data_IF_976497383518
#
_entry.id   IF_976497383518
#
_cell.length_a   1.000
_cell.length_b   1.000
_cell.length_c   1.000
_cell.angle_alpha   90.00
_cell.angle_beta   90.00
_cell.angle_gamma   90.00
#
_symmetry.space_group_name_H-M   'P 1'
#
loop_
_entity.id
_entity.type
_entity.pdbx_description
1 polymer ?
#
# COMPACT_ATOMS: atom_id res chain seq x y z
N UNK A 1 -17.75 12.05 -7.15
CA UNK A 1 -17.43 13.16 -5.97
C UNK A 1 -16.26 13.34 -5.62
N UNK A 2 -16.06 14.68 -5.05
CA UNK A 2 -14.66 14.95 -4.79
C UNK A 2 -13.72 14.19 -3.81
N UNK A 3 -14.20 13.33 -3.23
CA UNK A 3 -13.33 12.16 -2.72
C UNK A 3 -13.15 10.81 -3.53
N UNK A 4 -13.56 10.72 -4.35
CA UNK A 4 -13.35 9.70 -5.82
C UNK A 4 -11.60 9.55 -5.68
N UNK A 5 -11.62 8.54 -6.38
CA UNK A 5 -10.06 7.83 -6.94
C UNK A 5 -10.67 7.51 -8.24
N UNK A 6 -9.99 7.86 -9.48
CA UNK A 6 -10.26 7.46 -11.06
C UNK A 6 -9.13 7.05 -11.94
N UNK A 7 -9.17 5.59 -12.28
CA UNK A 7 -8.00 4.98 -12.48
C UNK A 7 -8.34 3.83 -13.22
N UNK A 8 -6.98 3.10 -14.16
CA UNK A 8 -7.47 1.88 -14.21
C UNK A 8 -5.92 1.07 -14.26
N UNK A 9 -5.80 0.50 -12.90
CA UNK A 9 -5.09 -0.30 -12.54
C UNK A 9 -4.06 -1.03 -13.32
N UNK A 10 -5.02 -2.08 -14.31
CA UNK A 10 -4.76 -2.94 -14.51
C UNK A 10 -3.21 -3.70 -15.01
N UNK A 11 -2.49 -2.88 -16.05
CA UNK A 11 -1.03 -2.49 -15.87
C UNK A 11 -0.24 -3.50 -14.94
N UNK A 12 -0.18 -3.05 -13.50
CA UNK A 12 -0.23 -3.60 -12.27
C UNK A 12 0.02 -5.08 -12.16
N UNK A 13 -0.96 -5.47 -12.59
CA UNK A 13 -1.33 -6.90 -12.71
C UNK A 13 -0.52 -7.69 -14.00
N UNK A 14 0.22 -6.79 -14.82
CA UNK A 14 0.68 -7.18 -16.02
C UNK A 14 -0.01 -7.78 -17.46
N UNK A 15 -1.19 -6.71 -17.33
CA UNK A 15 -2.14 -6.61 -18.26
C UNK A 15 -2.77 -5.31 -18.72
N UNK A 16 -3.64 -5.11 -19.64
CA UNK A 16 -4.12 -3.74 -19.61
C UNK A 16 -5.62 -4.05 -19.45
N UNK A 17 -6.22 -2.10 -19.79
CA UNK A 17 -7.26 -2.58 -20.00
C UNK A 17 -8.29 -3.02 -21.35
N UNK A 18 -8.64 -4.30 -20.89
CA UNK A 18 -9.76 -5.04 -22.43
C UNK A 18 -11.21 -5.37 -22.02
N UNK A 19 -11.83 -4.25 -21.59
CA UNK A 19 -13.14 -3.99 -21.62
C UNK A 19 -13.70 -2.88 -21.99
N UNK A 20 -12.61 -2.02 -23.45
CA UNK A 20 -12.66 -1.01 -24.17
C UNK A 20 -11.92 0.06 -23.26
N UNK A 21 -11.15 0.11 -22.51
CA UNK A 21 -10.63 0.95 -21.58
C UNK A 21 -9.26 1.93 -22.45
N UNK A 22 -8.57 1.11 -23.08
CA UNK A 22 -7.90 1.46 -24.39
C UNK A 22 -8.31 2.74 -25.48
N UNK A 23 -9.37 2.08 -26.04
CA UNK A 23 -10.61 2.58 -27.18
C UNK A 23 -11.23 3.58 -26.68
N UNK A 24 -11.89 3.63 -25.62
CA UNK A 24 -13.24 4.40 -24.83
C UNK A 24 -11.97 5.77 -24.30
N UNK A 25 -11.06 5.48 -23.21
CA UNK A 25 -10.33 6.75 -22.94
C UNK A 25 -9.11 7.45 -24.02
N UNK A 26 -8.80 6.54 -24.66
CA UNK A 26 -8.05 7.69 -25.90
C UNK A 26 -8.72 8.46 -26.49
N UNK A 27 -9.76 7.96 -27.05
CA UNK A 27 -11.21 8.91 -27.44
C UNK A 27 -11.66 10.16 -26.63
N UNK A 28 -11.43 9.54 -25.37
CA UNK A 28 -12.05 10.74 -24.41
C UNK A 28 -11.27 12.08 -23.84
N UNK A 29 -9.78 11.83 -23.79
CA UNK A 29 -9.23 12.64 -22.89
C UNK A 29 -7.76 12.70 -24.00
N UNK A 30 -7.48 12.02 -25.18
CA UNK A 30 -6.78 11.83 -26.28
C UNK A 30 -6.15 10.66 -26.09
N UNK A 31 -4.64 10.53 -26.39
CA UNK A 31 -3.92 9.11 -26.50
C UNK A 31 -2.66 9.65 -25.39
N UNK A 32 -2.28 10.96 -25.37
CA UNK A 32 -1.13 10.98 -24.75
C UNK A 32 -1.58 10.89 -22.88
N UNK A 33 -2.60 11.58 -22.55
CA UNK A 33 -3.48 11.64 -20.86
C UNK A 33 -3.73 10.40 -21.32
N UNK A 34 -4.18 9.56 -22.02
CA UNK A 34 -4.80 8.04 -21.92
C UNK A 34 -3.27 7.38 -21.77
N UNK A 35 -2.54 6.75 -22.35
CA UNK A 35 -1.42 6.44 -22.35
C UNK A 35 -0.81 6.63 -20.71
N UNK A 36 -0.20 8.04 -20.34
CA UNK A 36 -0.24 8.06 -18.84
C UNK A 36 -1.17 7.55 -17.63
N UNK A 37 -2.21 7.45 -17.87
CA UNK A 37 -3.40 6.75 -16.80
C UNK A 37 -2.97 5.10 -17.02
N UNK A 38 -3.01 4.34 -18.24
CA UNK A 38 -3.17 3.15 -18.42
C UNK A 38 -1.76 2.95 -18.35
N UNK A 39 -0.35 3.57 -18.55
CA UNK A 39 0.98 2.76 -18.26
C UNK A 39 1.53 3.08 -16.92
N UNK A 40 1.22 4.44 -16.17
CA UNK A 40 1.22 4.64 -14.69
C UNK A 40 0.46 3.83 -14.01
N UNK A 41 -0.65 3.94 -14.05
CA UNK A 41 -1.55 3.00 -13.45
C UNK A 41 -1.86 4.05 -11.78
N UNK A 42 -1.57 5.21 -11.61
CA UNK A 42 -1.98 6.49 -10.48
C UNK A 42 -3.38 6.80 -10.64
N UNK A 43 -3.84 6.53 -9.31
CA UNK A 43 -5.06 7.27 -9.08
C UNK A 43 -5.33 8.65 -9.83
N UNK A 44 -6.04 8.89 -10.02
CA UNK A 44 -5.98 10.23 -10.39
C UNK A 44 -7.53 11.17 -9.30
N UNK A 45 -7.25 12.08 -8.43
CA UNK A 45 -8.21 13.15 -7.92
C UNK A 45 -9.04 13.61 -8.70
N UNK A 46 -10.69 13.32 -8.33
CA UNK A 46 -11.20 14.21 -9.08
C UNK A 46 -10.91 15.52 -9.69
N UNK A 47 -10.81 16.64 -9.77
CA UNK A 47 -9.93 17.60 -9.83
C UNK A 47 -9.25 17.54 -11.57
N UNK A 48 -8.01 16.43 -11.21
CA UNK A 48 -7.43 16.18 -12.45
C UNK A 48 -8.30 15.01 -13.40
N UNK A 49 -9.27 14.38 -13.11
CA UNK A 49 -9.82 13.61 -13.86
C UNK A 49 -11.26 14.94 -14.60
N UNK A 50 -11.45 15.92 -14.09
CA UNK A 50 -12.14 16.58 -14.95
C UNK A 50 -11.13 17.79 -15.47
N UNK A 51 -9.91 17.60 -15.15
CA UNK A 51 -9.29 18.96 -15.91
C UNK A 51 -8.66 18.12 -17.15
N UNK A 52 -7.78 16.62 -17.34
CA UNK A 52 -8.16 15.92 -18.33
C UNK A 52 -9.49 15.39 -19.26
N UNK A 53 -10.61 15.94 -18.92
CA UNK A 53 -12.19 15.72 -19.60
C UNK A 53 -12.49 14.50 -19.65
N UNK A 54 -11.76 13.66 -18.04
CA UNK A 54 -12.29 12.53 -18.02
C UNK A 54 -13.62 12.10 -17.27
N UNK A 55 -14.12 13.09 -17.09
CA UNK A 55 -15.71 13.60 -16.09
C UNK A 55 -15.83 14.58 -16.43
N UNK A 56 -17.55 14.83 -16.59
CA UNK A 56 -17.70 16.41 -16.67
C UNK A 56 -18.20 17.15 -15.64
N UNK A 57 -18.36 16.47 -14.48
CA UNK A 57 -18.43 17.68 -13.34
C UNK A 57 -17.74 16.62 -12.22
N UNK A 58 -17.34 17.82 -11.19
CA UNK A 58 -16.56 17.44 -9.57
C UNK A 58 -17.70 18.22 -8.99
N UNK A 59 -18.54 17.24 -8.07
CA UNK A 59 -19.37 18.16 -6.72
C UNK A 59 -19.66 17.04 -5.69
N UNK A 60 -19.90 18.05 -4.27
CA UNK A 60 -19.86 16.82 -2.97
C UNK A 60 -21.19 15.63 -3.07
N UNK A 61 -20.54 14.97 -2.28
CA UNK A 61 -20.63 13.32 -2.50
C UNK A 61 -22.46 13.31 -2.60
N UNK A 62 -23.21 14.31 -1.33
CA UNK A 62 -24.57 14.54 -1.37
C UNK A 62 -25.53 14.66 -2.29
N UNK A 63 -24.66 15.60 -3.43
CA UNK A 63 -25.14 16.22 -4.49
C UNK A 63 -24.66 15.50 -5.52
N UNK A 64 -24.35 14.47 -5.90
CA UNK A 64 -23.92 13.61 -7.01
C UNK A 64 -25.17 13.40 -7.74
N UNK A 65 -25.90 12.79 -7.52
CA UNK A 65 -27.22 12.27 -7.78
C UNK A 65 -28.34 13.54 -8.71
N UNK A 66 -28.20 14.47 -7.64
CA UNK A 66 -29.16 15.64 -8.35
C UNK A 66 -28.45 16.26 -9.65
N UNK A 67 -26.96 16.23 -9.17
CA UNK A 67 -26.11 16.78 -10.22
C UNK A 67 -26.10 16.26 -11.50
N UNK A 68 -26.28 14.35 -11.59
CA UNK A 68 -26.28 13.10 -12.84
C UNK A 68 -27.92 13.93 -13.38
N UNK A 69 -29.10 13.98 -12.69
CA UNK A 69 -29.96 14.12 -13.47
C UNK A 69 -30.54 15.60 -13.76
N UNK A 70 -29.44 16.49 -13.34
CA UNK A 70 -29.38 17.64 -14.09
C UNK A 70 -28.83 17.42 -15.47
N UNK A 71 -27.67 16.84 -15.65
CA UNK A 71 -27.09 16.61 -16.70
C UNK A 71 -27.89 15.92 -17.60
N UNK A 72 -28.77 14.98 -17.10
CA UNK A 72 -29.66 14.14 -17.75
C UNK A 72 -30.39 14.78 -18.36
N UNK A 73 -31.54 16.04 -17.55
CA UNK A 73 -32.32 17.09 -18.14
C UNK A 73 -31.81 17.85 -19.25
N UNK A 74 -30.46 18.55 -19.07
CA UNK A 74 -30.04 19.04 -20.14
C UNK A 74 -30.22 18.78 -21.59
N UNK A 75 -29.17 17.23 -21.16
CA UNK A 75 -29.19 16.49 -22.54
C UNK A 75 -31.00 16.39 -23.18
N UNK A 76 -31.55 15.86 -22.49
CA UNK A 76 -33.01 15.89 -22.93
C UNK A 76 -33.66 17.21 -23.82
N UNK A 77 -32.81 18.55 -23.25
CA UNK A 77 -33.71 19.68 -23.57
C UNK A 77 -33.00 19.97 -24.64
N UNK A 78 -31.39 19.55 -25.26
CA UNK A 78 -30.65 19.94 -25.93
C UNK A 78 -29.75 20.79 -25.51
N UNK A 79 -29.54 21.04 -24.19
CA UNK A 79 -28.14 21.99 -23.50
C UNK A 79 -27.47 21.40 -23.67
N UNK A 80 -27.61 20.14 -23.55
CA UNK A 80 -25.93 19.31 -23.78
C UNK A 80 -25.97 18.82 -24.85
N UNK A 81 -24.87 18.62 -26.07
CA UNK A 81 -24.94 17.81 -27.06
C UNK A 81 -23.82 16.57 -26.84
N UNK A 82 -24.62 15.87 -26.35
CA UNK A 82 -24.12 14.57 -26.18
C UNK A 82 -24.41 13.26 -27.67
N UNK A 83 -25.02 14.15 -28.68
CA UNK A 83 -25.09 12.88 -29.82
C UNK A 83 -23.36 13.45 -30.42
N UNK A 84 -22.64 14.40 -30.29
CA UNK A 84 -21.82 14.90 -30.99
C UNK A 84 -20.67 14.35 -30.47
N UNK A 85 -20.57 14.73 -29.04
CA UNK A 85 -19.53 13.56 -27.89
C UNK A 85 -20.00 12.43 -28.09
N UNK A 86 -21.12 11.66 -28.40
CA UNK A 86 -21.13 10.01 -28.90
C UNK A 86 -20.38 10.05 -30.03
N UNK A 87 -20.54 10.76 -30.95
CA UNK A 87 -20.15 10.35 -32.36
C UNK A 87 -18.21 10.13 -32.37
N UNK A 88 -17.92 11.27 -31.35
CA UNK A 88 -17.00 11.55 -31.36
C UNK A 88 -15.85 10.08 -30.70
N UNK A 89 -16.68 9.04 -29.53
CA UNK A 89 -16.41 8.32 -28.98
C UNK A 89 -16.43 6.91 -30.09
N UNK A 90 -16.98 6.77 -31.15
CA UNK A 90 -17.16 6.16 -32.35
C UNK A 90 -16.41 6.04 -33.62
N UNK A 91 -15.64 7.60 -33.85
CA UNK A 91 -14.99 7.70 -34.95
C UNK A 91 -13.59 7.17 -34.60
N UNK A 92 -12.99 7.17 -35.20
CA UNK A 92 -11.28 7.17 -35.28
C UNK A 92 -10.91 8.60 -34.26
N UNK A 93 -9.80 8.22 -33.16
CA UNK A 93 -9.14 8.99 -32.50
C UNK A 93 -8.67 10.73 -34.25
N UNK A 94 -9.29 11.66 -33.77
CA UNK A 94 -8.89 13.03 -34.38
C UNK A 94 -7.70 13.25 -34.12
N UNK A 95 -6.56 12.21 -34.80
CA UNK A 95 -4.88 13.17 -34.63
C UNK A 95 -4.84 12.39 -36.51
N UNK A 96 -3.75 13.64 -37.49
CA UNK A 96 -3.40 13.30 -38.35
C UNK A 96 -2.85 12.10 -38.33
N UNK A 97 -2.20 11.33 -39.51
CA UNK A 97 -1.19 10.61 -39.31
C UNK A 97 0.15 10.81 -39.07
N UNK A 98 0.49 11.97 -38.88
CA UNK A 98 2.00 12.47 -38.53
C UNK A 98 2.15 12.46 -36.93
N UNK A 99 0.57 13.55 -36.22
CA UNK A 99 0.34 13.95 -35.01
C UNK A 99 0.34 12.30 -34.51
N UNK A 100 -0.12 11.34 -34.73
CA UNK A 100 -0.59 9.90 -34.55
C UNK A 100 0.89 9.29 -34.53
N UNK A 101 2.27 9.57 -34.93
CA UNK A 101 3.56 8.81 -34.80
C UNK A 101 3.92 9.42 -33.89
N UNK A 102 3.88 11.11 -33.41
CA UNK A 102 4.59 11.71 -32.51
C UNK A 102 3.93 11.64 -31.76
N UNK A 103 2.27 11.34 -31.20
CA UNK A 103 2.18 11.08 -29.43
C UNK A 103 2.99 9.74 -29.95
N UNK A 104 2.76 8.19 -30.68
CA UNK A 104 3.20 7.47 -30.23
C UNK A 104 4.45 6.82 -29.95
N UNK A 105 5.61 7.53 -30.56
CA UNK A 105 7.05 7.79 -30.59
C UNK A 105 7.30 8.52 -28.86
N UNK A 106 6.49 9.16 -28.39
CA UNK A 106 6.61 10.27 -27.62
C UNK A 106 6.50 9.50 -26.48
N UNK A 107 5.16 8.59 -26.41
CA UNK A 107 4.63 7.89 -25.03
C UNK A 107 5.66 6.15 -25.17
N UNK A 108 5.90 6.04 -26.27
CA UNK A 108 7.22 4.87 -26.31
C UNK A 108 8.33 5.06 -25.70
N UNK A 109 8.97 6.05 -25.79
CA UNK A 109 9.84 6.51 -25.49
C UNK A 109 9.98 6.85 -23.59
N UNK A 110 8.80 7.54 -22.85
CA UNK A 110 8.56 7.74 -22.01
C UNK A 110 8.10 6.20 -20.94
N UNK A 111 7.62 5.74 -21.83
CA UNK A 111 6.63 4.02 -20.79
C UNK A 111 7.83 3.09 -21.02
N UNK A 112 8.88 2.87 -22.20
CA UNK A 112 9.70 1.93 -21.95
C UNK A 112 10.95 1.98 -21.81
N UNK A 113 11.13 3.53 -21.31
CA UNK A 113 11.99 3.80 -20.78
C UNK A 113 12.28 3.43 -18.87
N UNK A 114 11.12 3.40 -18.64
CA UNK A 114 10.83 2.69 -17.06
C UNK A 114 10.71 1.44 -17.12
N UNK A 115 9.87 0.45 -18.44
CA UNK A 115 9.33 -1.03 -18.34
C UNK A 115 10.55 -1.75 -19.34
N UNK A 116 11.21 -2.51 -19.38
CA UNK A 116 11.81 -3.33 -19.93
C UNK A 116 10.97 -4.34 -20.81
N UNK A 117 10.42 -3.85 -21.81
CA UNK A 117 9.57 -4.85 -22.69
C UNK A 117 9.68 -6.54 -22.45
N UNK A 118 11.16 -6.79 -22.51
CA UNK A 118 11.17 -8.18 -22.67
C UNK A 118 11.40 -8.81 -20.69
N UNK A 119 11.30 -8.06 -19.36
CA UNK A 119 10.88 -8.11 -18.17
C UNK A 119 9.28 -8.03 -18.03
N UNK A 120 8.75 -7.43 -18.73
CA UNK A 120 7.55 -6.88 -18.13
C UNK A 120 6.26 -6.34 -20.01
N UNK A 121 6.18 -7.58 -20.05
CA UNK A 121 5.65 -6.91 -21.70
C UNK A 121 4.49 -6.24 -22.07
N UNK A 122 3.70 -5.84 -20.86
CA UNK A 122 2.06 -5.18 -20.75
C UNK A 122 2.03 -4.16 -21.43
N UNK A 123 2.98 -2.99 -20.47
CA UNK A 123 3.21 -1.42 -21.29
C UNK A 123 3.57 -1.48 -22.42
N UNK A 124 4.41 -2.97 -23.48
CA UNK A 124 4.09 -2.43 -24.47
C UNK A 124 3.54 -2.84 -25.86
N UNK A 125 2.81 -4.01 -25.42
CA UNK A 125 1.64 -4.83 -25.60
C UNK A 125 0.55 -3.62 -25.47
N UNK A 126 0.03 -2.86 -24.70
CA UNK A 126 -0.48 -1.30 -24.55
C UNK A 126 -0.56 -0.78 -25.66
N UNK A 127 0.71 -0.12 -25.57
CA UNK A 127 1.32 0.92 -26.43
C UNK A 127 0.86 0.16 -28.05
N UNK A 128 1.30 -1.02 -28.36
CA UNK A 128 1.09 -1.83 -29.71
C UNK A 128 -0.63 -1.77 -30.16
N UNK A 129 -1.34 -2.16 -28.94
CA UNK A 129 -3.28 -2.25 -29.10
C UNK A 129 -3.35 -0.65 -29.32
N UNK A 130 -2.94 0.24 -28.30
CA UNK A 130 -3.54 1.20 -28.23
C UNK A 130 -3.07 2.21 -30.26
N UNK A 131 -2.16 1.93 -30.77
CA UNK A 131 -1.68 2.86 -31.96
C UNK A 131 -2.49 1.61 -33.07
N UNK A 132 -2.09 0.31 -33.18
CA UNK A 132 -3.50 -0.70 -33.74
C UNK A 132 -4.83 -0.37 -34.12
N UNK A 133 -5.29 0.88 -32.65
CA UNK A 133 -6.85 0.88 -32.56
C UNK A 133 -7.30 2.24 -32.72
N UNK A 134 -5.88 2.75 -33.19
CA UNK A 134 -5.85 4.96 -33.15
C UNK A 134 -6.82 5.02 -34.06
N UNK A 135 -6.50 4.84 -35.54
CA UNK A 135 -7.02 4.61 -37.08
C UNK A 135 -8.46 4.07 -37.16
N UNK A 136 -8.91 3.38 -36.39
CA UNK A 136 -10.15 2.35 -36.71
C UNK A 136 -11.21 3.18 -35.72
N UNK A 137 -12.93 2.82 -36.25
CA UNK A 137 -13.57 3.17 -35.52
C UNK A 137 -13.91 1.99 -34.44
N UNK A 138 -14.95 1.99 -33.43
CA UNK A 138 -14.64 1.95 -32.25
C UNK A 138 -14.96 0.21 -32.31
N UNK A 139 -16.02 -0.31 -32.99
CA UNK A 139 -16.34 -1.83 -33.03
C UNK A 139 -14.68 -2.49 -33.24
N UNK A 140 -14.34 -2.37 -34.35
CA UNK A 140 -12.73 -2.56 -34.97
C UNK A 140 -12.01 -2.71 -34.01
N UNK A 141 -11.85 -1.08 -33.34
CA UNK A 141 -10.85 -0.74 -32.32
C UNK A 141 -10.49 -1.67 -30.86
N UNK A 142 -12.12 -2.20 -30.75
CA UNK A 142 -12.19 -2.76 -29.64
C UNK A 142 -11.64 -4.67 -29.88
N UNK A 143 -12.03 -4.43 -31.19
CA UNK A 143 -11.08 -6.20 -31.75
C UNK A 143 -9.58 -6.34 -31.40
N UNK A 144 -9.39 -5.13 -31.75
CA UNK A 144 -7.52 -4.87 -31.86
C UNK A 144 -7.22 -4.79 -30.59
N UNK A 145 -8.27 -4.14 -29.97
CA UNK A 145 -7.75 -4.36 -28.01
C UNK A 145 -7.82 -5.40 -27.63
N UNK A 146 -8.81 -5.98 -27.59
CA UNK A 146 -9.22 -7.39 -27.24
C UNK A 146 -8.08 -9.13 -28.02
N UNK A 147 -7.05 -8.43 -29.18
CA UNK A 147 -6.54 -9.48 -29.49
C UNK A 147 -5.18 -8.89 -28.81
N UNK A 148 -4.87 -7.27 -28.17
CA UNK A 148 -3.69 -7.62 -28.03
C UNK A 148 -3.77 -7.99 -26.64
N UNK A 149 -5.04 -7.53 -26.16
CA UNK A 149 -4.88 -7.81 -24.29
C UNK A 149 -5.12 -9.16 -24.02
N UNK A 150 -5.38 -10.77 -25.25
CA UNK A 150 -5.39 -11.74 -25.22
C UNK A 150 -3.70 -11.92 -24.97
N UNK A 151 -2.93 -11.41 -25.91
CA UNK A 151 -1.20 -11.33 -25.80
C UNK A 151 -0.87 -11.18 -24.64
N UNK A 152 -1.34 -10.07 -24.05
CA UNK A 152 -0.73 -9.62 -22.72
C UNK A 152 -1.17 -10.82 -21.25
N UNK A 153 -2.38 -11.29 -21.58
CA UNK A 153 -3.02 -12.14 -20.44
C UNK A 153 -2.63 -13.79 -20.33
N UNK A 154 -2.03 -13.73 -21.27
CA UNK A 154 -0.76 -15.13 -21.51
C UNK A 154 0.75 -15.28 -21.13
N UNK A 155 0.23 -14.25 -20.93
CA UNK A 155 2.44 -13.75 -20.03
C UNK A 155 2.31 -14.61 -18.78
N UNK A 156 3.28 -14.97 -19.05
CA UNK A 156 3.95 -15.65 -17.16
C UNK A 156 4.24 -14.15 -16.40
N UNK A 157 4.71 -13.42 -16.91
CA UNK A 157 4.30 -12.19 -16.05
C UNK A 157 2.77 -12.12 -15.28
N UNK A 158 1.35 -11.74 -16.27
CA UNK A 158 0.75 -12.09 -16.00
C UNK A 158 -0.23 -12.65 -15.14
N UNK A 159 0.16 -14.09 -15.40
CA UNK A 159 0.07 -15.00 -14.66
C UNK A 159 0.65 -14.44 -12.92
N UNK A 160 1.79 -14.75 -12.81
CA UNK A 160 2.09 -14.47 -11.63
C UNK A 160 2.15 -13.30 -10.65
N UNK A 161 1.50 -12.04 -11.95
CA UNK A 161 1.21 -10.75 -10.54
C UNK A 161 -0.36 -11.37 -10.27
N UNK A 162 -1.10 -11.81 -10.88
CA UNK A 162 -2.66 -11.54 -11.14
C UNK A 162 -2.77 -13.02 -9.89
N UNK A 163 -1.85 -14.24 -9.77
CA UNK A 163 -1.44 -14.82 -8.51
C UNK A 163 -1.45 -14.45 -7.41
N UNK A 164 -0.32 -13.39 -7.35
CA UNK A 164 0.42 -12.36 -6.19
C UNK A 164 -1.10 -11.22 -5.88
N UNK A 165 -1.90 -11.03 -6.92
CA UNK A 165 -2.80 -10.07 -6.18
C UNK A 165 -4.12 -11.16 -5.60
N UNK A 166 -5.03 -12.10 -6.49
CA UNK A 166 -5.50 -13.27 -6.00
C UNK A 166 -4.73 -13.46 -4.01
N UNK A 167 -3.94 -14.02 -4.04
CA UNK A 167 -3.12 -14.32 -2.86
C UNK A 167 -3.09 -13.24 -1.35
N UNK A 168 -2.32 -11.82 -1.84
CA UNK A 168 -3.08 -10.90 -1.46
C UNK A 168 -4.53 -10.78 -0.57
N UNK A 169 -5.78 -10.81 -1.99
CA UNK A 169 -7.17 -10.74 -1.42
C UNK A 169 -6.94 -11.99 -0.06
N UNK A 170 -6.52 -13.63 -0.25
CA UNK A 170 -6.80 -14.49 0.64
C UNK A 170 -6.39 -14.09 1.88
N UNK A 171 -5.13 -13.41 1.63
CA UNK A 171 -4.54 -13.37 3.31
C UNK A 171 -5.38 -11.63 3.71
N UNK A 172 -5.77 -11.13 3.35
CA UNK A 172 -6.28 -9.85 3.48
C UNK A 172 -7.79 -10.42 4.45
N UNK A 173 -8.32 -11.50 3.54
CA UNK A 173 -9.72 -12.30 3.77
C UNK A 173 -9.13 -12.95 5.20
N UNK A 174 -8.18 -13.58 5.63
CA UNK A 174 -7.51 -14.66 6.28
C UNK A 174 -7.60 -13.72 7.71
N UNK A 175 -7.01 -12.84 7.55
CA UNK A 175 -6.56 -12.06 9.08
C UNK A 175 -7.97 -11.50 9.28
N UNK A 176 -8.67 -11.15 8.59
CA UNK A 176 -9.99 -10.33 9.16
C UNK A 176 -10.66 -11.68 10.31
N UNK A 177 -10.05 -12.85 9.91
CA UNK A 177 -10.47 -13.93 11.04
C UNK A 177 -10.28 -13.60 12.32
N UNK A 178 -9.06 -12.98 12.63
CA UNK A 178 -7.98 -12.85 13.83
C UNK A 178 -7.86 -11.69 14.77
N UNK A 179 -9.18 -10.64 13.37
CA UNK A 179 -9.57 -9.35 14.30
C UNK A 179 -10.20 -9.24 15.23
N UNK A 180 -10.99 -11.02 15.91
CA UNK A 180 -11.92 -10.79 16.75
C UNK A 180 -11.18 -11.62 18.18
N UNK A 181 -11.83 -10.59 19.05
CA UNK A 181 -10.98 -10.44 20.51
C UNK A 181 -9.94 -10.17 20.80
N UNK A 182 -9.58 -8.97 19.14
CA UNK A 182 -8.07 -7.89 19.47
C UNK A 182 -8.34 -6.68 20.97
N UNK A 183 -7.73 -6.42 21.63
CA UNK A 183 -7.45 -5.08 22.21
C UNK A 183 -7.08 -3.78 21.20
N UNK A 184 -7.56 -2.76 22.00
CA UNK A 184 -6.98 -1.33 21.08
C UNK A 184 -5.61 -1.48 22.04
N UNK A 185 -5.19 -0.67 20.99
CA UNK A 185 -3.35 -0.63 21.05
C UNK A 185 -3.36 0.84 20.85
N UNK A 186 -3.31 1.53 21.91
CA UNK A 186 -3.04 2.99 22.47
C UNK A 186 -1.95 3.60 22.67
N UNK A 187 -0.78 2.61 23.12
CA UNK A 187 0.64 2.84 23.25
C UNK A 187 1.20 1.91 23.26
N UNK A 188 2.32 2.17 22.13
CA UNK A 188 3.13 0.93 22.12
C UNK A 188 4.28 1.05 22.80
N UNK A 189 5.20 0.27 22.75
CA UNK A 189 6.71 0.17 23.16
C UNK A 189 7.70 -0.56 21.80
N UNK A 190 8.49 -0.32 22.00
CA UNK A 190 9.73 -0.91 21.32
C UNK A 190 11.10 -1.45 22.10
N UNK A 191 11.92 -2.50 22.06
CA UNK A 191 13.40 -2.43 23.08
C UNK A 191 13.75 -2.68 22.11
N UNK A 192 15.12 -2.00 21.97
CA UNK A 192 16.32 -1.78 21.07
C UNK A 192 16.02 -0.31 20.05
N UNK A 193 16.76 0.61 19.79
CA UNK A 193 16.83 1.22 19.13
C UNK A 193 17.97 1.52 18.00
N UNK A 194 17.48 0.23 17.45
CA UNK A 194 19.22 0.07 15.96
C UNK A 194 17.98 -0.18 15.07
N UNK A 195 18.16 -0.04 14.03
CA UNK A 195 17.77 -0.11 12.81
C UNK A 195 16.41 -0.91 12.76
N UNK A 196 16.08 -1.95 13.25
CA UNK A 196 14.96 -2.64 13.37
C UNK A 196 14.51 -1.45 14.28
N UNK A 197 14.74 -1.40 15.64
CA UNK A 197 13.63 -0.65 16.28
C UNK A 197 13.63 0.58 15.88
N UNK A 198 14.37 1.45 15.60
CA UNK A 198 14.00 2.42 14.95
C UNK A 198 13.03 2.95 13.53
N UNK A 199 13.13 2.10 13.01
CA UNK A 199 12.27 1.17 12.09
C UNK A 199 10.49 1.24 12.03
N UNK A 200 10.63 0.50 13.46
CA UNK A 200 9.07 0.11 13.86
C UNK A 200 8.72 0.80 14.24
N UNK A 201 9.61 2.19 15.66
CA UNK A 201 9.42 3.21 15.49
C UNK A 201 8.49 4.26 15.36
N UNK A 202 9.64 4.50 13.81
CA UNK A 202 9.27 5.19 12.96
C UNK A 202 7.88 4.98 11.83
N UNK A 203 7.17 3.14 11.72
CA UNK A 203 6.58 3.00 11.19
C UNK A 203 5.28 2.94 11.98
N UNK A 204 5.32 2.84 13.34
CA UNK A 204 3.97 2.41 14.15
C UNK A 204 3.61 4.31 14.60
N UNK A 205 4.70 4.99 14.70
CA UNK A 205 4.61 6.51 14.65
C UNK A 205 3.99 7.13 13.68
N UNK A 206 4.22 7.11 12.25
CA UNK A 206 3.62 7.76 11.05
C UNK A 206 2.46 6.81 10.63
N UNK A 207 1.42 6.12 11.26
CA UNK A 207 0.53 5.57 11.08
C UNK A 207 -0.43 5.89 12.48
N UNK A 208 0.32 7.13 13.16
CA UNK A 208 -1.09 7.55 14.75
C UNK A 208 -0.71 6.74 16.01
N UNK A 209 0.33 6.14 15.63
CA UNK A 209 0.26 4.92 16.93
C UNK A 209 1.79 5.73 17.76
N UNK A 210 1.21 6.04 19.03
CA UNK A 210 2.58 6.54 20.23
C UNK A 210 3.36 5.73 20.22
N UNK A 211 4.38 5.57 20.28
CA UNK A 211 5.47 4.59 20.55
C UNK A 211 6.55 4.93 21.78
N UNK A 212 6.93 4.57 22.89
CA UNK A 212 8.03 4.81 23.38
C UNK A 212 8.95 3.46 23.42
N UNK A 213 10.34 4.10 22.60
CA UNK A 213 11.31 3.69 22.47
C UNK A 213 12.16 3.13 23.25
N UNK A 214 12.65 2.23 23.56
CA UNK A 214 13.97 2.34 24.82
C UNK A 214 15.06 1.62 24.48
N UNK A 215 16.03 1.76 25.16
CA UNK A 215 17.22 1.04 24.85
C UNK A 215 18.39 1.17 26.36
N UNK A 216 19.17 0.73 26.10
CA UNK A 216 19.81 0.70 27.05
C UNK A 216 21.20 1.76 27.57
N UNK A 217 21.14 2.65 26.19
CA UNK A 217 22.58 3.65 26.19
C UNK A 217 21.53 4.75 24.72
N UNK A 218 22.47 6.38 25.34
CA UNK A 218 21.94 7.15 24.33
C UNK A 218 22.08 7.08 22.71
N UNK A 219 23.30 6.31 22.78
CA UNK A 219 23.97 6.12 21.29
C UNK A 219 22.36 5.62 20.45
N UNK A 220 22.38 4.35 20.77
CA UNK A 220 21.35 4.09 20.31
C UNK A 220 20.09 4.54 20.33
N UNK A 221 19.59 5.21 21.08
CA UNK A 221 18.46 6.17 20.98
C UNK A 221 18.32 7.39 20.13
N UNK A 222 20.13 7.79 19.86
CA UNK A 222 20.06 8.84 19.01
C UNK A 222 20.16 8.38 17.21
N UNK A 223 20.39 7.01 17.42
CA UNK A 223 20.62 6.36 15.97
C UNK A 223 19.26 6.33 15.45
N UNK A 224 18.30 5.50 16.10
CA UNK A 224 17.03 4.96 16.14
C UNK A 224 15.97 6.24 15.98
N UNK A 225 16.43 7.52 16.97
CA UNK A 225 15.50 8.95 16.07
C UNK A 225 16.00 9.31 14.58
N UNK A 226 17.54 9.26 14.38
CA UNK A 226 18.08 9.55 13.55
C UNK A 226 17.38 8.99 12.19
N UNK A 227 17.31 7.66 12.50
CA UNK A 227 16.22 6.63 11.64
C UNK A 227 15.21 7.50 11.60
N UNK A 228 14.19 7.75 12.21
CA UNK A 228 13.15 7.83 11.79
C UNK A 228 13.47 9.32 11.10
N UNK A 229 13.83 10.49 11.49
CA UNK A 229 13.46 11.67 11.04
C UNK A 229 14.33 11.90 9.70
N UNK A 230 15.27 10.84 9.05
CA UNK A 230 15.64 10.85 7.89
C UNK A 230 14.99 10.18 6.72
N UNK A 231 13.93 9.32 7.38
CA UNK A 231 12.51 9.26 6.85
C UNK A 231 11.46 10.23 6.58
N UNK A 232 11.60 10.38 7.88
CA UNK A 232 10.30 11.42 7.62
C UNK A 232 10.59 12.92 7.00
N UNK A 233 12.01 13.56 7.31
CA UNK A 233 12.55 14.06 5.81
C UNK A 233 12.48 14.00 4.56
N UNK A 234 12.94 12.50 3.85
CA UNK A 234 12.73 12.88 2.49
C UNK A 234 10.86 12.79 2.48
N UNK A 235 10.33 12.14 3.20
CA UNK A 235 8.72 12.42 2.71
C UNK A 235 8.49 14.28 2.74
N UNK A 236 9.22 15.15 3.63
CA UNK A 236 8.81 16.25 3.19
C UNK A 236 9.26 16.88 2.20
N UNK A 237 10.49 16.57 1.26
CA UNK A 237 11.33 16.79 0.33
C UNK A 237 11.04 16.62 -0.82
N UNK A 238 10.27 15.27 -0.73
CA UNK A 238 9.38 14.87 -1.80
C UNK A 238 7.99 15.23 -1.76
N UNK A 239 7.74 16.23 -0.98
CA UNK A 239 6.00 17.21 -0.85
C UNK A 239 4.91 16.11 -0.83
N UNK A 240 5.34 15.00 0.07
CA UNK A 240 4.66 14.16 0.43
C UNK A 240 3.64 14.25 1.94
N UNK A 241 4.67 14.78 2.72
CA UNK A 241 4.43 15.34 3.92
C UNK A 241 4.51 16.57 4.37
N UNK A 242 3.68 17.53 5.13
CA UNK A 242 4.22 18.65 5.42
C UNK A 242 4.67 18.92 6.64
N UNK A 243 5.79 19.95 6.81
CA UNK A 243 6.49 20.35 8.17
C UNK A 243 6.19 19.80 9.37
N UNK A 244 5.06 20.58 9.60
CA UNK A 244 3.80 20.40 10.45
C UNK A 244 3.92 19.08 10.92
N UNK A 245 3.50 17.88 10.24
CA UNK A 245 2.99 16.67 9.64
C UNK A 245 4.33 15.91 10.35
N UNK A 246 5.36 15.85 9.97
CA UNK A 246 6.74 15.61 10.48
C UNK A 246 6.79 15.93 12.02
N UNK A 247 6.71 17.14 12.43
CA UNK A 247 6.53 17.51 13.87
C UNK A 247 5.98 16.60 14.96
N UNK A 248 4.63 16.52 14.46
CA UNK A 248 3.76 15.86 14.89
C UNK A 248 3.84 14.29 14.73
N UNK A 249 4.44 13.77 13.83
CA UNK A 249 4.96 12.44 13.75
C UNK A 249 6.29 11.93 14.55
N UNK A 250 7.13 13.37 14.56
CA UNK A 250 8.09 12.62 16.00
C UNK A 250 7.94 12.90 17.01
N UNK A 251 6.82 13.28 17.55
CA UNK A 251 6.24 13.54 18.77
C UNK A 251 5.83 12.06 19.30
N UNK A 252 4.93 11.32 18.07
CA UNK A 252 4.59 10.33 19.12
C UNK A 252 5.38 9.14 19.09
N UNK A 253 7.31 9.50 18.83
CA UNK A 253 7.78 8.82 19.15
C UNK A 253 8.57 9.24 20.88
N UNK A 254 8.96 8.55 21.67
CA UNK A 254 9.19 8.67 22.89
C UNK A 254 11.07 7.87 23.37
N UNK A 255 11.69 8.63 23.07
CA UNK A 255 13.05 8.10 23.32
C UNK A 255 13.23 8.01 25.05
N UNK A 256 13.84 6.74 25.67
CA UNK A 256 13.86 6.46 26.81
C UNK A 256 14.96 5.44 27.45
N UNK A 257 15.27 5.17 28.55
CA UNK A 257 16.59 4.76 29.09
C UNK A 257 15.56 3.65 30.37
N UNK A 258 14.73 4.28 30.50
CA UNK A 258 13.74 3.83 31.97
C UNK A 258 12.70 2.75 31.57
N UNK A 259 12.09 2.22 32.64
CA UNK A 259 10.62 0.98 32.22
C UNK A 259 10.05 2.18 32.66
N UNK A 260 10.00 3.20 33.54
CA UNK A 260 8.50 3.62 34.32
C UNK A 260 7.51 4.30 33.88
N UNK A 261 7.72 4.29 32.29
CA UNK A 261 6.19 4.65 31.59
C UNK A 261 5.63 3.61 30.54
N UNK A 262 6.00 1.80 31.05
CA UNK A 262 5.61 1.01 30.44
C UNK A 262 4.37 0.52 31.25
N UNK A 263 4.04 0.94 32.05
CA UNK A 263 2.65 0.43 32.82
C UNK A 263 1.14 0.63 32.35
N UNK A 264 1.80 1.81 30.82
CA UNK A 264 0.77 2.13 30.37
C UNK A 264 0.47 1.84 28.97
N UNK A 265 1.44 0.67 28.84
CA UNK A 265 1.82 -0.04 26.96
C UNK A 265 0.89 -0.73 27.34
N UNK A 266 -0.05 -1.23 26.24
CA UNK A 266 -0.81 -2.38 25.50
C UNK A 266 0.03 -3.38 24.79
N UNK A 267 0.96 -2.55 23.97
CA UNK A 267 2.29 -3.89 23.39
C UNK A 267 3.31 -3.32 24.00
N UNK A 268 4.72 -4.17 23.98
CA UNK A 268 5.67 -4.28 23.88
C UNK A 268 6.50 -4.90 22.79
N UNK A 269 7.21 -4.46 21.47
CA UNK A 269 7.87 -5.42 20.59
C UNK A 269 9.32 -5.04 21.06
N UNK A 270 10.12 -6.69 20.92
CA UNK A 270 11.53 -6.90 21.45
C UNK A 270 12.20 -7.07 20.51
N UNK A 271 13.14 -6.18 19.82
CA UNK A 271 14.15 -5.86 18.59
C UNK A 271 15.31 -5.55 19.36
N UNK A 272 15.62 -6.01 20.50
CA UNK A 272 17.36 -6.41 20.89
C UNK A 272 18.15 -7.29 19.63
N UNK A 273 19.23 -7.54 20.10
CA UNK A 273 20.47 -8.14 19.76
C UNK A 273 19.92 -9.42 19.75
N UNK A 274 20.05 -10.42 18.26
CA UNK A 274 19.98 -11.70 18.47
C UNK A 274 20.34 -13.16 19.04
N UNK A 275 19.92 -12.82 20.08
CA UNK A 275 20.51 -13.77 20.72
C UNK A 275 19.84 -14.19 21.85
N UNK A 276 19.21 -15.84 21.95
CA UNK A 276 18.46 -16.36 22.86
C UNK A 276 18.59 -15.78 24.66
N UNK A 277 19.99 -15.92 25.11
CA UNK A 277 20.11 -15.41 26.36
C UNK A 277 19.34 -14.11 26.73
N UNK A 278 19.91 -13.28 25.75
CA UNK A 278 20.11 -11.54 26.25
C UNK A 278 18.28 -11.23 25.89
N UNK A 279 17.59 -11.94 25.16
CA UNK A 279 16.25 -12.13 24.83
C UNK A 279 15.71 -12.31 25.67
N UNK A 280 15.97 -13.65 26.39
CA UNK A 280 15.25 -14.05 27.56
C UNK A 280 15.55 -13.07 28.82
N UNK A 281 16.47 -12.78 29.46
CA UNK A 281 16.91 -11.40 30.43
C UNK A 281 15.66 -10.27 29.75
N UNK A 282 15.77 -9.34 29.05
CA UNK A 282 15.26 -8.46 28.37
C UNK A 282 13.79 -8.95 28.50
N UNK A 283 12.69 -9.67 27.99
CA UNK A 283 11.46 -10.21 28.00
C UNK A 283 11.34 -10.36 29.47
N UNK A 284 11.87 -11.13 30.15
CA UNK A 284 11.40 -11.39 31.59
C UNK A 284 11.54 -10.42 32.53
N UNK A 285 12.74 -9.43 32.38
CA UNK A 285 12.55 -7.62 33.14
C UNK A 285 11.43 -6.87 32.41
N UNK A 286 11.02 -6.61 31.13
CA UNK A 286 10.05 -6.02 30.52
C UNK A 286 8.66 -6.55 31.23
N UNK A 287 8.54 -7.93 31.24
CA UNK A 287 7.43 -8.55 31.81
C UNK A 287 6.68 -8.03 33.26
N UNK A 288 7.81 -8.00 34.38
CA UNK A 288 8.15 -7.60 35.58
C UNK A 288 7.27 -6.06 35.26
N UNK A 289 7.74 -5.43 34.39
CA UNK A 289 7.40 -3.57 34.11
C UNK A 289 6.00 -3.23 33.68
N UNK A 290 5.45 -4.19 32.85
CA UNK A 290 4.43 -4.33 32.23
C UNK A 290 2.97 -4.22 32.96
N UNK A 291 1.83 -4.19 32.63
CA UNK A 291 0.37 -4.80 33.18
C UNK A 291 0.40 -6.30 33.27
N UNK A 292 -0.34 -7.11 33.62
CA UNK A 292 -0.96 -8.74 33.13
C UNK A 292 -1.26 -8.73 32.20
N UNK A 293 -2.56 -7.43 31.69
CA UNK A 293 -2.81 -7.91 30.36
C UNK A 293 -2.09 -7.19 29.09
N UNK A 294 -0.53 -6.73 29.19
CA UNK A 294 0.23 -6.47 27.86
C UNK A 294 0.58 -7.44 27.18
N UNK A 295 0.80 -7.66 25.85
CA UNK A 295 1.08 -7.94 24.70
C UNK A 295 2.62 -7.80 24.75
N UNK A 296 3.21 -9.08 25.02
CA UNK A 296 5.23 -8.83 24.48
C UNK A 296 5.11 -9.66 23.31
N UNK A 297 5.94 -8.97 22.39
CA UNK A 297 6.19 -9.38 20.93
C UNK A 297 7.51 -9.32 20.79
N UNK A 298 8.26 -10.44 20.33
CA UNK A 298 9.31 -10.73 19.57
C UNK A 298 9.91 -10.15 18.22
N UNK A 299 10.55 -9.32 17.60
CA UNK A 299 10.80 -9.43 16.57
C UNK A 299 12.10 -10.30 16.00
N UNK A 300 12.17 -11.67 16.50
CA UNK A 300 13.16 -12.41 16.55
C UNK A 300 13.06 -13.12 14.87
N UNK A 301 13.99 -13.35 14.02
CA UNK A 301 14.04 -14.14 12.59
C UNK A 301 13.66 -15.17 12.85
N UNK A 302 14.65 -15.83 14.22
CA UNK A 302 14.76 -17.52 13.67
C UNK A 302 14.88 -18.59 15.02
N UNK A 303 14.63 -17.38 15.74
CA UNK A 303 14.51 -17.91 17.48
C UNK A 303 13.18 -18.65 17.92
N UNK A 304 13.04 -20.01 18.50
CA UNK A 304 11.33 -20.05 18.48
C UNK A 304 10.97 -19.29 19.66
N UNK A 305 9.46 -19.30 19.33
CA UNK A 305 8.90 -18.18 20.30
C UNK A 305 8.37 -18.98 21.16
N UNK A 306 8.29 -19.79 21.54
CA UNK A 306 8.20 -21.27 22.52
C UNK A 306 9.12 -21.18 23.42
N UNK A 307 9.72 -21.71 22.66
CA UNK A 307 11.52 -21.40 23.58
C UNK A 307 11.33 -20.04 24.26
N UNK A 308 11.76 -18.69 23.80
CA UNK A 308 11.18 -17.42 24.30
C UNK A 308 10.98 -17.66 25.25
N UNK A 309 8.92 -17.91 25.29
CA UNK A 309 8.68 -18.16 26.15
C UNK A 309 8.67 -18.32 27.22
N UNK A 310 9.87 -19.89 27.62
CA UNK A 310 9.78 -20.38 28.54
C UNK A 310 10.52 -19.25 30.12
N UNK A 311 11.00 -18.17 29.64
CA UNK A 311 11.34 -17.19 30.31
C UNK A 311 10.23 -16.19 30.67
N UNK A 312 8.95 -16.37 30.62
CA UNK A 312 7.81 -15.81 30.97
C UNK A 312 7.15 -16.36 31.65
N UNK A 313 6.63 -15.50 32.99
CA UNK A 313 5.44 -16.35 33.42
C UNK A 313 3.90 -16.25 32.71
N UNK A 314 3.65 -15.29 31.93
CA UNK A 314 2.33 -15.18 31.50
C UNK A 314 2.58 -15.33 30.04
N UNK A 315 3.39 -16.78 29.57
CA UNK A 315 3.57 -16.82 27.97
C UNK A 315 2.60 -17.02 27.42
N UNK A 316 0.95 -17.05 27.64
CA UNK A 316 -0.16 -16.96 26.83
C UNK A 316 -0.31 -15.21 26.05
N UNK A 317 0.57 -14.29 26.91
CA UNK A 317 0.59 -12.65 26.02
C UNK A 317 2.18 -12.74 25.47
N UNK A 318 2.34 -13.82 25.26
CA UNK A 318 3.68 -13.37 23.99
C UNK A 318 4.10 -14.20 22.99
N UNK A 319 4.44 -13.42 21.90
CA UNK A 319 3.88 -13.68 20.66
C UNK A 319 5.23 -13.19 19.40
N UNK A 320 5.07 -13.89 18.53
CA UNK A 320 6.57 -13.42 17.28
C UNK A 320 5.44 -12.34 16.72
N UNK A 321 6.60 -10.81 16.28
CA UNK A 321 5.94 -10.19 15.24
C UNK A 321 6.97 -9.46 14.44
N UNK A 322 7.44 -10.40 13.66
CA UNK A 322 8.53 -10.63 12.68
C UNK A 322 8.55 -9.65 11.70
N UNK A 323 8.93 -8.78 11.69
CA UNK A 323 9.25 -7.62 10.73
C UNK A 323 10.53 -7.70 9.48
N UNK A 324 10.49 -7.15 8.33
CA UNK A 324 11.36 -7.62 7.64
C UNK A 324 12.33 -6.19 7.17
N UNK A 325 13.30 -6.08 7.03
CA UNK A 325 14.38 -4.99 6.91
C UNK A 325 14.16 -4.77 5.34
N UNK A 326 14.00 -3.10 5.03
CA UNK A 326 14.05 -2.37 5.63
C UNK A 326 12.31 -1.72 6.01
N UNK A 327 11.65 -1.41 7.07
CA UNK A 327 10.46 -1.69 7.68
C UNK A 327 9.35 -1.02 7.20
N UNK A 328 9.77 0.06 7.07
CA UNK A 328 9.06 1.22 6.04
C UNK A 328 8.81 0.49 4.60
N UNK A 329 10.00 -0.17 3.97
CA UNK A 329 9.45 -0.58 2.49
C UNK A 329 9.23 -1.72 2.87
N UNK A 330 8.81 -2.86 3.73
CA UNK A 330 8.48 -4.61 3.46
C UNK A 330 7.27 -4.02 3.86
N UNK A 331 6.14 -4.86 3.05
CA UNK A 331 5.06 -4.93 3.57
C UNK A 331 4.31 -5.87 4.41
N UNK A 332 5.00 -7.02 4.64
CA UNK A 332 4.94 -8.39 4.94
C UNK A 332 5.24 -8.27 6.93
N UNK A 333 4.39 -8.60 7.40
CA UNK A 333 4.67 -9.21 8.98
C UNK A 333 4.22 -10.39 9.15
N UNK A 334 5.22 -11.14 9.65
CA UNK A 334 4.67 -12.51 10.37
C UNK A 334 4.29 -12.54 11.98
N UNK A 335 3.14 -12.87 12.07
CA UNK A 335 2.57 -12.74 13.46
C UNK A 335 2.73 -14.64 13.86
N UNK A 336 3.82 -14.78 14.75
CA UNK A 336 4.34 -16.13 15.21
C UNK A 336 3.35 -16.50 16.24
N UNK A 337 2.52 -17.51 16.04
CA UNK A 337 2.27 -18.25 17.22
C UNK A 337 3.14 -19.61 18.00
N UNK A 338 3.52 -19.23 19.09
CA UNK A 338 3.98 -20.26 20.15
C UNK A 338 3.28 -21.02 20.62
N UNK A 339 3.46 -21.92 21.22
CA UNK A 339 3.11 -23.01 21.84
C UNK A 339 1.49 -22.38 22.90
N UNK A 340 1.80 -21.81 23.42
CA UNK A 340 0.85 -21.16 24.85
C UNK A 340 0.53 -19.59 24.00
N UNK A 341 0.83 -18.93 23.10
CA UNK A 341 0.36 -17.32 22.37
C UNK A 341 -1.28 -17.83 22.34
N UNK A 342 -1.55 -17.01 23.30
CA UNK A 342 -2.83 -16.80 23.20
C UNK A 342 -3.80 -16.70 21.79
N UNK A 343 -5.33 -16.68 21.54
CA UNK A 343 -6.02 -16.12 20.31
C UNK A 343 -6.14 -14.58 20.49
N UNK A 344 -5.86 -14.21 21.39
CA UNK A 344 -5.99 -12.63 21.83
C UNK A 344 -4.60 -11.80 21.73
N UNK A 345 -3.64 -12.39 22.35
CA UNK A 345 -2.32 -11.86 21.98
C UNK A 345 -2.02 -12.00 20.14
N UNK A 346 -2.65 -12.98 19.88
CA UNK A 346 -2.73 -12.99 18.13
C UNK A 346 -3.42 -11.82 17.06
N UNK A 347 -4.84 -11.82 17.67
CA UNK A 347 -5.63 -10.78 17.37
C UNK A 347 -5.15 -9.24 17.40
N UNK A 348 -4.57 -8.63 18.88
CA UNK A 348 -4.40 -7.79 18.81
C UNK A 348 -3.30 -7.03 18.17
N UNK A 349 -2.15 -8.04 17.75
CA UNK A 349 -0.80 -8.08 17.20
C UNK A 349 -1.09 -7.87 15.77
N UNK A 350 -1.92 -8.49 14.77
CA UNK A 350 -2.40 -8.64 13.98
C UNK A 350 -3.06 -7.09 13.71
N UNK A 351 -4.01 -6.90 14.29
CA UNK A 351 -4.74 -5.23 14.03
C UNK A 351 -3.84 -4.23 14.38
N UNK A 352 -2.70 -4.47 14.98
CA UNK A 352 -1.28 -3.40 15.37
C UNK A 352 -1.31 -3.69 14.06
N UNK A 353 -0.28 -4.51 13.39
CA UNK A 353 0.22 -4.85 12.20
C UNK A 353 -0.88 -4.25 11.29
N UNK A 354 -1.91 -4.51 10.84
CA UNK A 354 -2.23 -3.97 9.83
C UNK A 354 -3.08 -2.35 9.86
N UNK A 355 -2.79 -2.00 11.51
CA UNK A 355 -2.83 -0.27 11.45
C UNK A 355 -1.96 0.33 11.13
N UNK A 356 -0.82 -0.43 11.55
CA UNK A 356 0.83 0.22 11.14
C UNK A 356 0.86 -0.23 9.16
N UNK A 357 0.03 -0.19 8.71
CA UNK A 357 -0.18 -0.36 7.35
C UNK A 357 0.78 -1.55 6.69
N UNK A 358 0.86 -2.63 7.26
CA UNK A 358 1.48 -3.98 7.22
C UNK A 358 0.28 -5.13 6.51
N UNK A 359 1.08 -5.79 5.86
CA UNK A 359 0.04 -7.46 5.52
C UNK A 359 0.71 -8.77 6.38
N UNK A 360 -0.46 -8.58 7.87
CA UNK A 360 0.09 -9.48 8.53
C UNK A 360 -0.27 -10.77 7.84
N UNK A 361 0.53 -11.69 8.58
CA UNK A 361 0.14 -13.83 8.43
C UNK A 361 0.32 -13.90 9.39
N UNK A 362 -0.51 -15.17 10.22
CA UNK A 362 -0.51 -15.73 11.15
C UNK A 362 0.36 -17.19 10.78
N UNK A 363 1.32 -17.04 11.12
CA UNK A 363 2.27 -18.53 11.09
C UNK A 363 2.09 -19.09 12.27
N UNK A 364 2.69 -20.67 11.91
CA UNK A 364 3.39 -21.38 13.41
C UNK A 364 4.72 -21.46 13.91
N UNK A 365 5.04 -21.51 15.04
CA UNK A 365 6.54 -21.32 15.23
C UNK A 365 7.36 -22.33 14.85
N UNK A 366 8.29 -22.13 14.50
CA UNK A 366 8.62 -22.69 13.27
C UNK A 366 10.35 -22.44 12.80
N UNK A 367 11.37 -23.43 12.75
CA UNK A 367 12.85 -22.96 12.69
C UNK A 367 13.00 -22.03 11.34
N UNK A 368 13.67 -20.82 11.36
CA UNK A 368 13.88 -20.06 9.90
C UNK A 368 12.93 -19.52 9.69
#
# INVERSE_FOLDING_TARGET
>A
SEQAQVGLPEIKLGIFPGFGGTVRLSRLIGIDNAVEWMAMANPKKPAAALKDGAVDAVVPADKLQDAALDLVKQAIHGRLDWKTKRQEKLDPVKLSPIEQMMAFNSSKGMVLAKANPAQYPAPKLLLDSLQAGASLHRDDALKAEAEGFAKAAVTPQAGALIGLFLNDQIVKKTSKRYEKGAHPVNQAAVLGAGIMGGGIAYQAASKGTPIIMKDIGNQQLALGMKEANGLLTKQVERKKMKPAQMGETLARIRPTLSYDEFKEVDIVIEAVTENPKVKGIVLKETEAKVRENTIIASNTSTISITRLAENLERPENFVGMHFFNPVHMMPLVEVIRGAKTSDEAIATTVVLAQKMGKTPIVVNDCPG
#
